data_IF_243140548270
#
_entry.id   IF_243140548270
#
_cell.length_a   1.000
_cell.length_b   1.000
_cell.length_c   1.000
_cell.angle_alpha   90.00
_cell.angle_beta   90.00
_cell.angle_gamma   90.00
#
_symmetry.space_group_name_H-M   'P 1'
#
loop_
_entity.id
_entity.type
_entity.pdbx_description
1 polymer ?
#
# COMPACT_ATOMS: atom_id res chain seq x y z
N UNK A 1 -23.25 2.42 -5.28
CA UNK A 1 -23.03 1.96 -6.03
C UNK A 1 -23.55 0.20 -5.83
N UNK A 2 -24.91 -0.19 -7.25
CA UNK A 2 -25.55 -0.76 -6.77
C UNK A 2 -24.29 -1.99 -8.21
N UNK A 3 -24.08 -3.31 -7.60
CA UNK A 3 -23.13 -3.93 -7.64
C UNK A 3 -23.80 -5.47 -7.84
N UNK A 4 -23.05 -5.85 -8.98
CA UNK A 4 -23.74 -7.40 -8.68
C UNK A 4 -22.87 -8.49 -8.04
N UNK A 5 -23.55 -8.82 -6.88
CA UNK A 5 -22.69 -9.84 -5.58
C UNK A 5 -21.88 -10.76 -6.42
N UNK A 6 -22.52 -11.47 -7.24
CA UNK A 6 -21.91 -12.42 -8.46
C UNK A 6 -20.68 -12.20 -9.32
N UNK A 7 -20.01 -11.04 -8.63
CA UNK A 7 -18.64 -10.33 -9.38
C UNK A 7 -18.08 -9.97 -8.18
N UNK A 8 -18.60 -9.89 -7.61
CA UNK A 8 -17.24 -9.00 -5.93
C UNK A 8 -16.77 -10.30 -5.54
N UNK A 9 -15.33 -9.98 -5.87
CA UNK A 9 -14.19 -10.84 -4.29
C UNK A 9 -14.39 -10.53 -3.61
N UNK A 10 -14.35 -11.07 -2.46
CA UNK A 10 -14.00 -10.91 -1.05
C UNK A 10 -13.06 -11.85 -0.76
N UNK A 11 -11.76 -11.15 0.11
CA UNK A 11 -11.02 -11.59 0.74
C UNK A 11 -10.55 -11.51 2.16
N UNK A 12 -9.98 -11.96 3.24
CA UNK A 12 -10.14 -11.54 4.28
C UNK A 12 -9.42 -12.32 5.04
N UNK A 13 -7.99 -12.17 6.03
CA UNK A 13 -6.74 -12.37 6.45
C UNK A 13 -6.78 -11.84 7.95
N UNK A 14 -7.34 -12.55 8.67
CA UNK A 14 -7.02 -12.38 10.72
C UNK A 14 -5.90 -12.42 11.27
N UNK A 15 -5.57 -11.44 12.03
CA UNK A 15 -4.38 -11.91 13.35
C UNK A 15 -3.35 -11.69 12.41
N UNK A 16 -3.05 -11.18 11.49
CA UNK A 16 -1.69 -10.87 10.48
C UNK A 16 -0.50 -10.37 11.35
N UNK A 17 0.75 -11.42 11.61
CA UNK A 17 1.79 -11.05 12.30
C UNK A 17 2.52 -9.37 11.34
N UNK A 18 1.87 -8.73 11.14
CA UNK A 18 2.22 -6.97 10.59
C UNK A 18 1.86 -5.80 11.42
N UNK A 19 2.61 -4.84 11.47
CA UNK A 19 2.21 -3.49 12.26
C UNK A 19 1.27 -2.69 11.31
N UNK A 20 0.02 -3.00 12.36
CA UNK A 20 -1.10 -2.12 12.35
C UNK A 20 -1.35 -0.91 11.41
N UNK A 21 0.05 -0.12 11.65
CA UNK A 21 0.30 1.18 11.39
C UNK A 21 0.80 0.87 9.48
N UNK A 22 1.30 0.15 9.44
CA UNK A 22 2.32 0.34 8.02
C UNK A 22 0.91 -0.28 6.95
N UNK A 23 -0.12 -1.74 7.32
CA UNK A 23 -1.33 -1.83 6.78
C UNK A 23 -1.73 -1.22 6.52
N UNK A 24 -1.97 -0.03 6.91
CA UNK A 24 -3.13 0.93 7.09
C UNK A 24 -2.77 1.72 5.37
N UNK A 25 -1.47 2.03 5.78
CA UNK A 25 -0.85 3.01 4.61
C UNK A 25 -0.58 1.72 3.31
N UNK A 26 -0.45 1.10 3.06
CA UNK A 26 -0.42 -0.15 2.02
C UNK A 26 -1.48 0.19 1.44
N UNK A 27 -2.51 -0.41 2.57
CA UNK A 27 -4.16 -0.67 1.76
C UNK A 27 -4.39 1.12 1.61
N UNK A 28 -4.29 2.06 2.04
CA UNK A 28 -4.34 3.06 1.80
C UNK A 28 -3.62 3.32 0.15
N UNK A 29 -3.03 3.04 -0.27
CA UNK A 29 -2.19 3.30 -1.35
C UNK A 29 -2.57 2.40 -2.13
N UNK A 30 -3.04 0.77 -2.46
CA UNK A 30 -3.19 0.11 -3.18
C UNK A 30 -4.93 0.62 -3.59
N UNK A 31 -5.91 1.43 -2.55
CA UNK A 31 -7.44 1.33 -3.00
C UNK A 31 -7.33 2.06 -4.12
N UNK A 32 -8.60 1.42 -4.96
CA UNK A 32 -9.08 1.82 -6.14
C UNK A 32 -8.22 2.01 -7.34
N UNK A 33 -7.23 1.19 -7.24
CA UNK A 33 -5.91 0.97 -8.53
C UNK A 33 -7.02 -0.65 -8.79
N UNK A 34 -6.86 -0.95 -10.30
CA UNK A 34 -6.70 -2.08 -11.10
C UNK A 34 -5.85 -3.19 -10.39
N UNK A 35 -6.25 -4.42 -9.88
CA UNK A 35 -5.61 -5.55 -9.30
C UNK A 35 -4.22 -5.72 -9.86
N UNK A 36 -4.20 -5.52 -11.40
CA UNK A 36 -2.59 -5.75 -11.75
C UNK A 36 -1.62 -4.87 -11.52
N UNK A 37 -2.47 -3.43 -11.33
CA UNK A 37 -1.57 -2.21 -10.83
C UNK A 37 -1.28 -2.31 -9.65
N UNK A 38 -1.65 -2.86 -8.76
CA UNK A 38 -1.69 -2.79 -7.44
C UNK A 38 -0.74 -4.02 -7.13
N UNK A 39 -0.85 -4.99 -7.79
CA UNK A 39 0.38 -6.19 -7.84
C UNK A 39 1.55 -5.71 -7.90
N UNK A 40 1.96 -5.10 -9.42
CA UNK A 40 2.79 -4.44 -9.69
C UNK A 40 3.74 -2.96 -9.32
N UNK A 41 2.42 -2.44 -8.38
CA UNK A 41 3.29 -1.04 -6.99
C UNK A 41 3.44 -1.71 -6.14
N UNK A 42 3.42 -2.88 -5.56
CA UNK A 42 3.64 -3.45 -4.50
C UNK A 42 5.10 -4.42 -4.67
N UNK A 43 4.89 -5.18 -5.95
CA UNK A 43 6.04 -5.63 -6.71
C UNK A 43 7.43 -4.38 -6.30
N UNK A 44 7.32 -3.86 -6.96
CA UNK A 44 7.78 -2.04 -7.17
C UNK A 44 8.46 -1.99 -5.44
N UNK A 45 7.19 -1.55 -4.88
CA UNK A 45 7.70 -1.35 -3.40
C UNK A 45 8.69 -2.21 -2.51
N UNK A 46 8.43 -3.78 -2.82
CA UNK A 46 9.55 -4.69 -2.05
C UNK A 46 10.70 -4.80 -2.50
N UNK A 47 11.14 -4.28 -3.78
CA UNK A 47 12.07 -4.15 -4.80
C UNK A 47 13.23 -3.22 -4.32
N UNK A 48 12.39 -2.09 -3.78
CA UNK A 48 13.09 -0.77 -3.62
C UNK A 48 12.97 0.31 -4.63
N UNK A 49 12.49 -0.28 -6.16
CA UNK A 49 12.15 0.67 -7.41
C UNK A 49 11.32 2.01 -6.66
N UNK A 50 10.32 1.96 -5.86
CA UNK A 50 9.37 2.85 -5.73
C UNK A 50 8.81 2.84 -4.04
N UNK A 51 9.07 4.00 -3.49
CA UNK A 51 8.78 4.06 -2.31
C UNK A 51 7.00 4.22 -1.61
N UNK A 52 6.64 3.47 -0.73
CA UNK A 52 5.36 3.85 -0.33
C UNK A 52 4.96 5.07 0.09
N UNK A 53 3.85 5.45 -0.01
CA UNK A 53 3.21 6.88 0.72
C UNK A 53 3.03 7.12 2.47
N UNK A 54 3.64 7.52 2.75
CA UNK A 54 3.26 7.30 3.85
C UNK A 54 2.13 8.89 4.48
N UNK A 55 1.07 8.16 5.00
CA UNK A 55 0.04 9.26 5.68
C UNK A 55 -0.03 9.56 6.79
N UNK A 56 -0.14 8.33 7.44
CA UNK A 56 -0.40 8.66 8.77
C UNK A 56 1.00 7.70 9.75
N UNK A 57 1.49 8.06 10.57
CA UNK A 57 2.58 7.45 11.33
C UNK A 57 4.07 7.46 11.16
N UNK A 58 4.02 8.83 10.14
CA UNK A 58 5.16 9.17 9.27
C UNK A 58 6.36 9.76 10.42
N UNK A 59 6.18 9.72 11.61
CA UNK A 59 7.14 9.94 12.27
C UNK A 59 8.25 9.29 12.22
N UNK A 60 10.02 9.85 11.76
CA UNK A 60 10.94 9.02 11.18
C UNK A 60 10.64 8.84 9.92
N UNK A 61 10.14 8.92 8.89
CA UNK A 61 9.84 8.79 7.76
C UNK A 61 11.25 10.02 7.14
N UNK A 62 11.87 9.37 6.04
CA UNK A 62 12.34 9.91 5.37
C UNK A 62 11.67 10.55 4.07
N UNK A 63 12.01 11.44 3.55
CA UNK A 63 11.40 11.81 1.76
C UNK A 63 12.46 11.26 1.19
N UNK A 64 11.75 11.02 0.27
CA UNK A 64 11.90 9.83 -0.60
C UNK A 64 11.51 10.54 -2.39
N UNK A 65 12.51 10.54 -3.37
CA UNK A 65 12.63 10.91 -4.61
C UNK A 65 11.61 10.43 -5.64
N UNK A 66 11.59 8.74 -5.10
CA UNK A 66 10.63 7.75 -6.01
C UNK A 66 9.61 7.81 -5.44
N UNK A 67 8.76 8.19 -4.69
CA UNK A 67 7.31 8.93 -4.43
C UNK A 67 6.62 9.44 -5.56
N UNK A 68 5.43 8.89 -5.89
CA UNK A 68 4.47 9.40 -7.19
C UNK A 68 4.53 10.69 -6.46
N UNK A 69 4.30 11.78 -7.22
CA UNK A 69 3.75 12.62 -7.06
C UNK A 69 2.39 13.13 -7.08
N UNK A 70 1.20 12.03 -7.34
CA UNK A 70 -0.10 11.98 -7.30
C UNK A 70 -0.52 11.91 -5.61
N UNK A 71 0.50 11.39 -4.95
CA UNK A 71 0.02 10.79 -3.68
C UNK A 71 0.05 12.20 -2.69
N UNK A 72 0.82 13.12 -2.93
CA UNK A 72 0.43 14.65 -2.35
C UNK A 72 1.39 14.46 -1.31
N UNK A 73 2.33 13.35 -1.17
CA UNK A 73 3.23 13.18 -0.20
C UNK A 73 5.01 13.21 -0.50
N UNK A 74 5.63 13.24 0.53
CA UNK A 74 6.99 13.61 0.43
C UNK A 74 7.70 12.23 0.79
N UNK A 75 6.80 11.72 1.89
CA UNK A 75 7.52 10.52 2.55
C UNK A 75 7.38 9.20 2.76
N UNK A 76 7.87 8.43 2.67
CA UNK A 76 7.99 7.08 1.98
C UNK A 76 8.82 5.84 3.20
N UNK A 77 8.26 4.82 3.18
CA UNK A 77 9.05 3.85 3.63
C UNK A 77 8.45 2.31 2.99
N UNK A 78 9.43 1.45 3.28
CA UNK A 78 9.19 0.10 2.43
C UNK A 78 9.18 -0.95 2.95
N UNK A 79 7.52 -1.30 3.84
CA UNK A 79 6.70 -2.10 4.75
C UNK A 79 7.22 -3.14 4.03
N UNK A 80 8.02 -4.51 4.18
CA UNK A 80 8.11 -5.72 3.22
C UNK A 80 7.31 -6.77 4.28
N UNK A 81 7.24 -6.57 5.19
CA UNK A 81 6.71 -7.37 6.20
C UNK A 81 5.18 -7.00 5.75
N UNK A 82 4.40 -5.97 5.90
CA UNK A 82 3.51 -5.44 5.60
C UNK A 82 2.98 -6.06 4.12
N UNK A 83 3.91 -5.96 3.08
CA UNK A 83 3.59 -5.75 1.74
C UNK A 83 3.19 -7.36 1.12
N UNK A 84 4.26 -8.18 1.95
CA UNK A 84 3.83 -9.77 1.32
C UNK A 84 2.72 -10.51 2.47
N UNK A 85 1.91 -9.48 2.91
CA UNK A 85 0.59 -10.09 3.79
C UNK A 85 -0.88 -10.12 2.91
#
# INVERSE_FOLDING_TARGET
>A
MNVDEARIGKAVKRNVAASLRDLYNVCKAIRGMKVTEAERFLTDALEGKQALPFWKHQRGAAHRSNISPKWKVKSGRYPKKAIKY
#
